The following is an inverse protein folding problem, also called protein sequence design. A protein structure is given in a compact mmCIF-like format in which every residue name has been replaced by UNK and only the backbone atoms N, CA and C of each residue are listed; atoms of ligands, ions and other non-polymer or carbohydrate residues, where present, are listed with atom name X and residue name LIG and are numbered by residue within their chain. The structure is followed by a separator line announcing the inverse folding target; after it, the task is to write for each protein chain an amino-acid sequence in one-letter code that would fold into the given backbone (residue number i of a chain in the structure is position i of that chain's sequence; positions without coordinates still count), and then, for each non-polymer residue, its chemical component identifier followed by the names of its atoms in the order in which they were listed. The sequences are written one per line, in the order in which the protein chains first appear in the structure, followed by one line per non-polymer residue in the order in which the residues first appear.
data_IF_994656626357
#
_entry.id   IF_994656626357
#
_cell.length_a   1.000
_cell.length_b   1.000
_cell.length_c   1.000
_cell.angle_alpha   90.00
_cell.angle_beta   90.00
_cell.angle_gamma   90.00
#
_symmetry.space_group_name_H-M   'P 1'
#
loop_
_entity.id
_entity.type
_entity.pdbx_description
1 polymer ?
#
# COMPACT_ATOMS: atom_id res chain seq x y z
N UNK A 1 -12.75 -9.20 10.14
CA UNK A 1 -11.75 -9.15 11.56
C UNK A 1 -11.00 -8.29 10.56
N UNK A 2 -10.45 -7.43 11.21
CA UNK A 2 -9.08 -6.29 11.07
C UNK A 2 -8.10 -6.50 11.63
N UNK A 3 -7.40 -6.78 10.73
CA UNK A 3 -5.81 -7.05 10.97
C UNK A 3 -4.71 -5.76 11.01
N UNK A 4 -5.50 -4.21 11.46
CA UNK A 4 -5.03 -3.48 11.81
C UNK A 4 -3.67 -3.17 12.73
N UNK A 5 -3.47 -3.75 14.03
CA UNK A 5 -3.17 -4.31 14.53
C UNK A 5 -1.38 -4.78 14.08
N UNK A 6 -1.58 -5.59 13.27
CA UNK A 6 0.14 -5.83 12.46
C UNK A 6 0.89 -4.70 12.07
N UNK A 7 -0.37 -3.36 11.47
CA UNK A 7 0.28 -2.75 10.78
C UNK A 7 1.57 -2.03 11.53
N UNK A 8 1.15 -1.98 13.18
CA UNK A 8 2.10 -1.84 13.89
C UNK A 8 3.56 -2.48 14.16
N UNK A 9 3.27 -3.42 13.98
CA UNK A 9 4.81 -4.15 13.66
C UNK A 9 5.68 -4.14 12.58
N UNK A 10 4.91 -3.40 11.42
CA UNK A 10 5.68 -2.95 10.63
C UNK A 10 6.22 -1.84 10.91
N UNK A 11 5.60 -0.61 11.18
CA UNK A 11 6.29 0.55 11.27
C UNK A 11 7.00 0.68 12.40
N UNK A 12 7.18 -0.66 13.16
CA UNK A 12 8.70 -0.67 14.39
C UNK A 12 9.69 -0.70 13.13
N UNK A 13 9.27 -1.54 11.92
CA UNK A 13 10.89 -2.03 11.34
C UNK A 13 11.86 -0.51 10.84
N UNK A 14 13.02 -1.17 11.08
CA UNK A 14 13.52 0.09 9.94
C UNK A 14 13.53 0.24 8.57
N UNK A 15 13.28 -0.63 7.91
CA UNK A 15 13.16 -1.11 6.18
C UNK A 15 11.73 -0.18 6.09
N UNK A 16 10.64 -0.47 6.89
CA UNK A 16 9.81 0.53 6.50
C UNK A 16 9.53 2.04 6.79
N UNK A 17 10.35 2.45 7.76
CA UNK A 17 10.14 3.88 8.06
C UNK A 17 11.63 4.03 6.88
N UNK A 18 12.60 3.83 6.60
CA UNK A 18 13.60 4.30 5.46
C UNK A 18 12.94 4.11 4.77
N UNK A 19 11.97 3.42 4.19
CA UNK A 19 11.01 3.70 2.69
C UNK A 19 10.26 4.55 2.70
N UNK A 20 9.69 5.14 3.92
CA UNK A 20 8.92 6.24 4.31
C UNK A 20 9.14 7.32 3.79
N UNK A 21 10.80 7.77 4.97
CA UNK A 21 11.56 8.85 4.74
C UNK A 21 12.02 9.15 2.90
N UNK A 22 11.92 8.23 2.35
CA UNK A 22 12.90 8.33 1.36
C UNK A 22 11.65 8.73 0.19
N UNK A 23 10.52 8.33 0.29
CA UNK A 23 9.02 8.99 -0.24
C UNK A 23 8.97 10.15 0.32
N UNK A 24 8.73 10.65 1.34
CA UNK A 24 8.34 12.07 1.84
C UNK A 24 9.09 13.13 1.47
N UNK A 25 10.49 12.50 1.41
CA UNK A 25 12.04 13.45 1.09
C UNK A 25 11.69 14.23 -0.47
N UNK A 26 11.03 14.04 -1.16
CA UNK A 26 10.75 14.35 -2.39
C UNK A 26 11.43 14.30 -3.80
N UNK A 27 12.07 13.37 -3.42
CA UNK A 27 13.23 12.45 -4.36
C UNK A 27 12.19 12.40 -5.32
N UNK A 28 12.01 13.22 -6.59
CA UNK A 28 11.21 13.25 -7.96
C UNK A 28 11.98 11.43 -8.49
N UNK A 29 12.89 11.18 -7.78
CA UNK A 29 13.33 9.87 -8.87
C UNK A 29 12.20 8.46 -8.62
N UNK A 30 12.39 7.93 -9.22
CA UNK A 30 11.62 6.76 -8.78
C UNK A 30 12.10 5.70 -8.01
N UNK A 31 11.43 5.14 -7.20
CA UNK A 31 12.14 4.46 -5.91
C UNK A 31 11.60 2.76 -6.37
N UNK A 32 12.30 1.63 -6.07
CA UNK A 32 12.59 0.15 -6.59
C UNK A 32 12.81 -0.02 -5.16
N UNK A 33 11.82 -0.64 -4.81
CA UNK A 33 11.83 -1.84 -3.18
C UNK A 33 11.38 -3.57 -3.76
N UNK A 34 12.64 -4.05 -3.09
CA UNK A 34 12.23 -5.38 -3.37
C UNK A 34 11.37 -6.01 -1.92
N UNK A 35 9.89 -6.11 -2.22
CA UNK A 35 8.80 -6.30 -1.86
C UNK A 35 8.13 -7.41 -2.26
N UNK A 36 8.19 -8.89 -1.77
CA UNK A 36 7.74 -10.21 -1.35
C UNK A 36 6.08 -9.94 -2.08
N UNK A 37 5.90 -10.53 -2.86
CA UNK A 37 4.55 -10.79 -3.02
C UNK A 37 3.60 -10.69 -1.54
N UNK A 38 3.71 -11.47 -0.75
CA UNK A 38 2.74 -11.44 0.28
C UNK A 38 2.29 -10.13 0.94
N UNK A 39 3.65 -9.98 1.18
CA UNK A 39 3.61 -8.52 2.11
C UNK A 39 3.15 -7.49 1.43
N UNK A 40 2.82 -7.07 -0.33
CA UNK A 40 2.08 -6.09 -0.59
C UNK A 40 1.23 -5.16 0.03
N UNK A 41 -0.07 -6.21 0.17
CA UNK A 41 -1.29 -5.60 0.38
C UNK A 41 -0.89 -5.31 1.66
N UNK A 42 -0.23 -5.26 2.48
CA UNK A 42 0.25 -5.08 3.84
C UNK A 42 1.33 -3.81 3.98
N UNK A 43 2.32 -3.98 2.91
CA UNK A 43 2.91 -2.31 2.63
C UNK A 43 1.96 -1.40 2.32
N UNK A 44 1.06 -1.42 1.59
CA UNK A 44 0.46 -1.01 0.90
C UNK A 44 -0.90 -0.02 1.77
N UNK A 45 -1.39 -1.16 2.80
CA UNK A 45 -2.28 -0.64 3.82
C UNK A 45 -1.48 0.47 4.77
N UNK A 46 -0.28 0.11 5.15
CA UNK A 46 0.30 0.87 6.08
C UNK A 46 0.85 2.39 5.13
N UNK A 47 1.35 1.71 3.89
CA UNK A 47 1.58 3.56 3.47
C UNK A 47 0.57 4.30 3.58
N UNK A 48 -1.00 3.60 3.32
CA UNK A 48 -1.75 4.66 2.99
C UNK A 48 -2.52 5.22 4.08
N UNK A 49 -1.95 4.39 5.59
CA UNK A 49 -2.17 5.20 6.41
C UNK A 49 -1.40 5.90 7.03
N UNK A 50 0.24 6.05 6.50
CA UNK A 50 1.03 7.08 7.04
C UNK A 50 2.09 7.77 5.74
N UNK A 51 0.83 7.93 4.48
CA UNK A 51 1.14 9.43 3.26
C UNK A 51 0.13 9.98 3.51
N UNK A 52 0.51 11.33 3.86
CA UNK A 52 -0.37 12.16 3.14
C UNK A 52 -0.54 12.68 1.92
N UNK A 53 -1.78 11.59 0.75
CA UNK A 53 -1.78 11.69 -0.36
C UNK A 53 -2.75 10.83 -0.77
N UNK A 54 -3.03 10.77 -2.43
CA UNK A 54 -3.82 9.34 -2.52
C UNK A 54 -2.55 8.95 -3.24
N UNK A 55 -2.71 7.45 -3.18
CA UNK A 55 -1.65 6.76 -3.61
C UNK A 55 -2.46 6.04 -5.23
N UNK A 56 -1.94 6.04 -5.98
CA UNK A 56 -2.13 5.06 -7.52
C UNK A 56 -1.55 3.86 -7.51
N UNK A 57 -2.39 2.57 -7.42
CA UNK A 57 -1.77 1.56 -7.66
C UNK A 57 -2.12 0.98 -8.76
N UNK A 58 -0.47 0.86 -9.36
CA UNK A 58 -0.85 0.74 -10.93
C UNK A 58 -0.45 -1.17 -11.02
N UNK A 59 -0.86 -1.98 -11.83
CA UNK A 59 -0.52 -3.35 -11.94
C UNK A 59 -1.02 -3.56 -13.64
N UNK A 60 0.25 -4.36 -14.74
CA UNK A 60 -0.14 -5.03 -15.58
C UNK A 60 -1.05 -6.53 -15.87
N UNK A 61 -0.93 -6.11 -14.45
CA UNK A 61 -2.49 -7.69 -14.62
C UNK A 61 -3.98 -7.63 -13.43
N UNK A 62 -4.62 -7.52 -14.35
CA UNK A 62 -6.22 -7.49 -13.67
C UNK A 62 -6.08 -8.04 -12.66
N UNK A 63 -6.20 -9.53 -12.55
CA UNK A 63 -5.96 -10.44 -11.38
C UNK A 63 -5.59 -9.75 -9.93
N UNK A 64 -4.06 -9.19 -10.04
CA UNK A 64 -3.53 -8.52 -9.16
C UNK A 64 -4.41 -7.32 -8.72
N UNK A 65 -5.03 -6.59 -9.77
CA UNK A 65 -5.59 -5.43 -9.19
C UNK A 65 -6.73 -6.01 -8.27
N UNK A 66 -7.58 -7.00 -8.82
CA UNK A 66 -8.64 -7.78 -8.09
C UNK A 66 -8.23 -7.71 -6.87
N UNK A 67 -7.03 -8.72 -6.57
CA UNK A 67 -6.50 -9.26 -5.60
C UNK A 67 -6.20 -8.13 -4.57
N UNK A 68 -5.64 -7.10 -4.78
CA UNK A 68 -5.51 -6.21 -3.87
C UNK A 68 -6.32 -5.28 -3.05
N UNK A 69 -7.55 -4.87 -4.25
CA UNK A 69 -8.72 -3.85 -3.64
C UNK A 69 -9.55 -5.28 -2.83
N UNK A 70 -9.47 -6.38 -2.92
CA UNK A 70 -10.34 -7.15 -2.12
C UNK A 70 -9.54 -7.53 -1.01
N UNK A 71 -8.33 -7.26 -0.84
CA UNK A 71 -7.68 -7.77 0.23
C UNK A 71 -7.22 -6.09 1.13
N UNK A 72 -7.18 -5.29 0.23
CA UNK A 72 -6.92 -3.93 1.03
C UNK A 72 -7.94 -3.85 2.35
N UNK A 73 -8.76 -3.82 2.12
CA UNK A 73 -10.27 -3.58 3.39
C UNK A 73 -9.86 -4.02 4.40
N UNK A 74 -9.13 -4.72 4.55
CA UNK A 74 -9.33 -5.93 6.04
C UNK A 74 -8.10 -5.16 6.67
N UNK A 75 -7.25 -4.31 5.95
CA UNK A 75 -6.05 -3.87 6.88
C UNK A 75 -6.36 -2.67 6.96
N UNK A 76 -7.14 -1.58 6.71
CA UNK A 76 -7.55 -0.94 6.53
C UNK A 76 -8.80 0.25 7.42
N UNK A 77 -8.68 1.02 7.99
CA UNK A 77 -9.79 1.84 8.36
C UNK A 77 -11.01 2.09 7.66
N UNK A 78 -12.28 2.18 8.46
CA UNK A 78 -13.62 1.80 7.34
C UNK A 78 -13.85 3.15 6.79
N UNK A 79 -13.16 3.93 6.72
CA UNK A 79 -13.45 5.60 6.35
C UNK A 79 -12.34 5.67 5.21
N UNK A 80 -11.71 4.38 4.68
CA UNK A 80 -10.63 4.65 3.67
C UNK A 80 -11.34 4.63 2.25
N UNK A 81 -11.32 5.09 1.72
CA UNK A 81 -11.85 5.12 0.39
C UNK A 81 -10.95 4.65 -1.00
N UNK A 82 -11.26 3.20 -1.32
CA UNK A 82 -10.54 2.38 -1.87
C UNK A 82 -11.68 2.56 -3.14
N UNK A 83 -11.27 2.78 -4.49
CA UNK A 83 -11.41 2.84 -5.89
C UNK A 83 -10.76 2.22 -6.74
N UNK A 84 -11.27 1.21 -7.47
CA UNK A 84 -10.68 0.82 -8.52
C UNK A 84 -11.55 1.04 -10.05
N UNK A 85 -10.37 1.46 -10.83
CA UNK A 85 -10.96 2.13 -12.42
C UNK A 85 -10.99 0.61 -13.02
N UNK A 86 -11.56 0.45 -13.69
CA UNK A 86 -12.79 -0.66 -14.82
C UNK A 86 -11.28 -0.45 -16.01
N UNK A 87 -11.07 -1.41 -16.56
CA UNK A 87 -10.44 -1.90 -18.03
C UNK A 87 -10.97 -0.91 -18.84
N UNK A 88 -10.25 -0.29 -19.73
CA UNK A 88 -10.90 0.28 -21.24
C UNK A 88 -11.65 -0.85 -21.81
N UNK A 89 -12.62 -1.28 -22.55
CA UNK A 89 -13.36 -1.90 -23.01
C UNK A 89 -12.85 -1.78 -24.17
#
# INVERSE_FOLDING_TARGET
MQLTGLLAALRESEAYRRLLSELQEQQHAPHTFNIIHAARPFMIAALAQDWDGPILYLTSQIRRAYNVGEQLPVWLEDDTRIYRFAEPG
#
